data_IF_515787020372
#
_entry.id   IF_515787020372
#
_cell.length_a   1.000
_cell.length_b   1.000
_cell.length_c   1.000
_cell.angle_alpha   90.00
_cell.angle_beta   90.00
_cell.angle_gamma   90.00
#
_symmetry.space_group_name_H-M   'P 1'
#
loop_
_entity.id
_entity.type
_entity.pdbx_description
1 polymer ?
#
# COMPACT_ATOMS: atom_id res chain seq x y z
N UNK A 1 11.02 6.18 11.70
CA UNK A 1 9.45 5.88 11.32
C UNK A 1 8.99 5.28 12.23
N UNK A 2 7.81 5.15 13.28
CA UNK A 2 7.37 4.69 14.34
C UNK A 2 6.75 3.45 13.75
N UNK A 3 6.74 2.49 14.15
CA UNK A 3 5.95 1.23 13.60
C UNK A 3 4.53 1.15 13.92
N UNK A 4 3.70 0.86 12.89
CA UNK A 4 2.22 0.68 13.10
C UNK A 4 1.34 2.26 12.93
N UNK A 5 2.52 2.83 12.14
CA UNK A 5 2.31 4.20 11.82
C UNK A 5 2.26 4.63 10.67
N UNK A 6 2.42 3.57 9.66
CA UNK A 6 2.36 4.30 8.27
C UNK A 6 1.71 3.34 7.12
N UNK A 7 1.40 3.47 6.05
CA UNK A 7 0.52 2.33 5.32
C UNK A 7 2.27 2.42 4.11
N UNK A 8 2.19 0.99 3.27
CA UNK A 8 3.31 0.98 2.83
C UNK A 8 3.07 0.41 1.56
N UNK A 9 3.83 0.42 0.51
CA UNK A 9 4.14 0.65 -0.90
C UNK A 9 5.37 0.08 -1.40
N UNK A 10 5.57 -1.10 -2.19
CA UNK A 10 6.45 -1.46 -2.74
C UNK A 10 6.68 -1.91 -4.29
N UNK A 11 7.08 -1.33 -4.75
CA UNK A 11 6.78 -2.33 -6.38
C UNK A 11 7.51 -0.90 -7.14
N UNK A 12 7.61 -1.41 -8.39
CA UNK A 12 7.84 -0.66 -9.78
C UNK A 12 7.04 0.83 -10.06
N UNK A 13 7.37 1.72 -9.85
CA UNK A 13 6.84 3.45 -10.18
C UNK A 13 6.50 3.42 -11.73
N UNK A 14 5.54 2.43 -11.78
CA UNK A 14 4.81 2.47 -13.28
C UNK A 14 3.53 2.80 -13.36
N UNK A 15 2.66 3.48 -14.24
CA UNK A 15 1.15 3.86 -14.46
C UNK A 15 -0.01 2.75 -14.06
N UNK A 16 1.05 1.06 -14.76
CA UNK A 16 0.16 -0.04 -14.33
C UNK A 16 -0.16 -0.74 -13.11
N UNK A 17 0.79 0.15 -11.78
CA UNK A 17 0.32 -0.28 -10.50
C UNK A 17 -0.24 0.80 -9.89
N UNK A 18 -1.07 1.91 -10.15
CA UNK A 18 -2.32 2.55 -9.73
C UNK A 18 -1.45 3.47 -9.23
N UNK A 19 -0.33 3.98 -9.06
CA UNK A 19 -0.11 4.95 -7.76
C UNK A 19 -0.42 6.10 -8.49
N UNK A 20 -0.97 6.76 -8.92
CA UNK A 20 -1.97 8.03 -9.24
C UNK A 20 -3.10 7.50 -8.29
N UNK A 21 -3.73 6.70 -7.96
CA UNK A 21 -5.26 6.66 -7.96
C UNK A 21 -4.44 6.18 -6.33
N UNK A 22 -3.32 5.81 -5.53
CA UNK A 22 -3.16 5.50 -4.61
C UNK A 22 -2.63 6.52 -3.95
N UNK A 23 -1.58 7.88 -4.60
CA UNK A 23 -1.44 9.04 -4.09
C UNK A 23 -2.65 9.81 -3.49
N UNK A 24 -3.90 9.96 -4.95
CA UNK A 24 -4.60 10.86 -5.10
C UNK A 24 -5.75 10.36 -3.36
N UNK A 25 -5.95 8.52 -3.83
CA UNK A 25 -6.90 8.63 -2.60
C UNK A 25 -6.20 8.52 -1.19
N UNK A 26 -4.98 8.43 -1.24
CA UNK A 26 -4.70 8.72 0.97
C UNK A 26 -4.39 10.29 0.88
N UNK A 27 -4.05 11.07 -0.18
CA UNK A 27 -4.33 12.78 0.40
C UNK A 27 -5.61 13.15 0.74
N UNK A 28 -6.77 12.57 0.05
CA UNK A 28 -7.75 12.80 0.51
C UNK A 28 -8.81 11.99 1.69
N UNK A 29 -7.29 11.55 2.14
CA UNK A 29 -8.16 10.79 3.58
C UNK A 29 -7.37 11.67 4.90
N UNK A 30 -8.29 11.47 5.55
CA UNK A 30 -8.00 12.46 6.97
C UNK A 30 -7.08 11.59 7.86
N UNK A 31 -6.20 10.31 7.45
CA UNK A 31 -5.31 9.45 8.25
C UNK A 31 -4.05 10.46 8.80
N UNK A 32 -3.88 9.61 9.94
CA UNK A 32 -2.79 10.54 10.90
C UNK A 32 -1.12 10.07 10.26
N UNK A 33 -1.60 8.79 9.71
CA UNK A 33 -0.43 7.86 9.07
C UNK A 33 0.25 8.53 8.35
N UNK A 34 1.67 8.26 8.10
CA UNK A 34 2.47 8.46 6.98
C UNK A 34 1.96 7.56 5.51
N UNK A 35 2.79 7.79 4.50
CA UNK A 35 2.96 6.74 3.48
C UNK A 35 3.95 6.83 2.74
N UNK A 36 4.81 5.96 3.05
CA UNK A 36 5.76 5.13 2.63
C UNK A 36 5.96 4.48 1.49
N UNK A 37 6.52 5.23 0.14
CA UNK A 37 6.58 4.20 -1.01
C UNK A 37 8.04 4.23 -1.19
N UNK A 38 8.48 2.75 -1.18
CA UNK A 38 9.56 2.35 -1.52
C UNK A 38 9.66 1.73 -2.86
N UNK A 39 10.29 2.60 -4.23
CA UNK A 39 10.08 2.40 -5.24
C UNK A 39 11.50 3.25 -5.77
N UNK A 40 11.99 3.07 -6.91
CA UNK A 40 12.70 4.07 -7.88
C UNK A 40 12.34 5.03 -8.52
N UNK A 41 12.42 6.04 -8.29
CA UNK A 41 11.26 7.26 -9.01
C UNK A 41 12.85 8.16 -9.59
N UNK A 42 13.88 7.87 -9.69
CA UNK A 42 15.32 8.85 -10.14
C UNK A 42 14.83 8.48 -11.73
N UNK A 43 15.16 9.75 -12.23
CA UNK A 43 14.88 9.82 -13.82
C UNK A 43 13.59 9.14 -14.43
N UNK A 44 13.18 9.05 -13.67
CA UNK A 44 11.33 8.50 -13.76
C UNK A 44 10.38 9.60 -14.13
N UNK A 45 9.62 9.62 -15.65
CA UNK A 45 9.01 10.95 -16.33
C UNK A 45 7.37 10.68 -15.80
N UNK A 46 7.24 9.03 -15.19
CA UNK A 46 5.89 9.09 -14.38
C UNK A 46 6.26 9.68 -13.04
N UNK A 47 6.91 10.06 -12.32
CA UNK A 47 7.09 10.69 -10.90
C UNK A 47 6.55 12.47 -11.27
N UNK A 48 7.24 13.00 -12.45
CA UNK A 48 7.21 14.58 -12.26
C UNK A 48 5.87 14.57 -13.06
N UNK A 49 5.13 13.71 -13.86
CA UNK A 49 4.00 14.16 -14.38
C UNK A 49 3.03 13.67 -13.09
N UNK A 50 3.29 12.63 -12.33
CA UNK A 50 2.18 12.94 -11.07
C UNK A 50 2.30 13.59 -9.71
N UNK A 51 3.79 14.27 -9.94
CA UNK A 51 4.00 15.32 -8.92
C UNK A 51 2.95 16.38 -9.88
N UNK A 52 3.11 17.03 -10.98
CA UNK A 52 2.32 17.73 -11.55
C UNK A 52 0.95 17.76 -11.13
N UNK A 53 0.16 16.49 -11.60
CA UNK A 53 -1.15 16.09 -11.17
C UNK A 53 -1.75 16.07 -10.10
N UNK A 54 -1.00 15.64 -9.25
CA UNK A 54 -1.34 15.62 -7.32
C UNK A 54 -0.89 16.70 -6.70
N UNK A 55 0.19 17.26 -6.76
CA UNK A 55 0.68 18.16 -6.18
C UNK A 55 1.38 17.56 -4.83
N UNK A 56 1.59 16.05 -4.73
CA UNK A 56 1.69 15.05 -3.48
C UNK A 56 2.79 15.84 -2.70
N UNK A 57 3.98 16.13 -2.59
CA UNK A 57 4.77 17.22 -2.13
C UNK A 57 4.96 17.78 -1.30
N UNK A 58 3.64 18.42 -1.49
CA UNK A 58 2.62 19.17 -0.80
C UNK A 58 2.42 18.64 0.92
N UNK A 59 2.64 17.37 0.59
CA UNK A 59 1.45 16.54 1.29
C UNK A 59 2.55 15.43 2.27
N UNK A 60 2.92 16.59 3.75
CA UNK A 60 3.92 15.71 4.21
C UNK A 60 3.70 13.82 4.87
N UNK A 61 2.61 14.33 4.78
CA UNK A 61 2.32 12.54 5.04
C UNK A 61 3.36 11.31 4.00
N UNK A 62 3.28 12.13 2.62
CA UNK A 62 3.77 10.75 1.73
C UNK A 62 5.19 11.41 1.18
N UNK A 63 6.09 9.73 1.65
CA UNK A 63 7.15 9.86 1.71
C UNK A 63 7.63 8.55 0.39
N UNK A 64 8.77 9.33 -0.16
CA UNK A 64 9.35 8.73 -1.20
C UNK A 64 10.77 7.89 -1.07
N UNK A 65 10.63 6.62 -0.59
CA UNK A 65 12.26 6.30 0.10
C UNK A 65 12.29 5.31 -0.79
N UNK A 66 13.80 5.43 -1.34
CA UNK A 66 14.57 4.86 -2.55
C UNK A 66 13.98 3.37 -2.78
N UNK A 67 14.84 2.98 -3.45
CA UNK A 67 14.65 1.53 -3.98
C UNK A 67 15.75 0.54 -2.10
N UNK A 68 14.80 -0.05 -1.65
CA UNK A 68 15.44 -1.04 -0.60
C UNK A 68 16.30 -2.70 -0.90
N UNK A 69 17.80 -2.75 -1.20
CA UNK A 69 18.00 -4.05 -1.81
C UNK A 69 18.16 -4.80 -0.54
N UNK A 70 18.29 -4.27 0.80
CA UNK A 70 18.09 -5.45 1.80
C UNK A 70 17.01 -6.06 1.97
N UNK A 71 17.35 -7.16 2.04
CA UNK A 71 15.69 -8.01 1.91
C UNK A 71 15.01 -8.40 3.88
N UNK A 72 16.44 -8.42 4.52
CA UNK A 72 16.37 -8.65 6.23
C UNK A 72 15.13 -6.90 6.27
N UNK A 73 15.67 -5.70 6.06
CA UNK A 73 15.48 -4.73 6.24
C UNK A 73 14.05 -4.38 5.47
N UNK A 74 13.94 -4.71 4.53
CA UNK A 74 12.59 -4.80 3.72
C UNK A 74 11.43 -5.70 4.55
N UNK A 75 11.67 -6.66 4.99
CA UNK A 75 10.69 -7.12 5.91
C UNK A 75 10.52 -6.93 7.39
N UNK A 76 11.60 -6.04 7.66
CA UNK A 76 11.43 -5.60 8.73
C UNK A 76 9.95 -4.39 8.83
N UNK A 77 10.03 -3.52 7.69
CA UNK A 77 9.32 -2.54 7.03
C UNK A 77 8.09 -2.88 6.66
N UNK A 78 7.80 -4.45 6.11
CA UNK A 78 6.72 -4.70 5.88
C UNK A 78 6.21 -5.08 7.38
N UNK A 79 6.36 -5.60 8.00
CA UNK A 79 6.59 -5.94 9.33
C UNK A 79 6.02 -4.46 10.33
N UNK A 80 6.94 -3.55 10.54
CA UNK A 80 6.40 -2.48 10.99
C UNK A 80 5.52 -1.54 10.39
N UNK A 81 5.28 -2.09 9.13
CA UNK A 81 3.59 -0.75 8.57
C UNK A 81 2.35 -1.60 9.29
N UNK A 82 1.27 -0.34 9.29
CA UNK A 82 0.18 -0.21 9.92
C UNK A 82 -0.66 -1.29 8.38
N UNK A 83 -0.27 -1.11 7.61
CA UNK A 83 -1.12 -1.20 6.23
C UNK A 83 -0.19 -1.50 5.20
N UNK A 84 -0.29 -2.27 3.92
CA UNK A 84 0.22 -2.79 2.97
C UNK A 84 -1.28 -2.73 1.86
N UNK A 85 -0.61 -1.26 0.65
CA UNK A 85 -1.30 -0.74 -0.48
C UNK A 85 -0.87 -1.98 -1.24
N UNK A 86 -1.85 -2.29 -2.43
CA UNK A 86 -1.21 -3.41 -3.96
C UNK A 86 -1.92 -3.04 -4.82
N UNK A 87 -1.31 -1.79 -5.83
CA UNK A 87 -2.25 -1.57 -7.13
C UNK A 87 -2.29 -2.68 -8.46
N UNK A 88 -1.08 -3.49 -7.98
CA UNK A 88 -1.31 -4.44 -9.47
C UNK A 88 -2.69 -4.90 -9.76
N UNK A 89 -2.98 -4.87 -11.11
CA UNK A 89 -3.75 -5.01 -12.32
C UNK A 89 -3.90 -6.60 -12.73
N UNK A 90 -2.72 -6.97 -13.12
CA UNK A 90 -2.04 -8.02 -14.10
C UNK A 90 -1.92 -9.00 -13.18
N UNK A 91 -2.17 -10.20 -13.29
CA UNK A 91 -1.52 -11.40 -12.66
C UNK A 91 -0.71 -12.32 -13.05
N UNK A 92 -0.20 -13.09 -12.05
CA UNK A 92 1.32 -13.47 -11.63
C UNK A 92 1.62 -13.70 -11.26
N UNK A 93 2.67 -14.01 -10.49
CA UNK A 93 3.03 -14.68 -9.47
C UNK A 93 3.71 -13.03 -9.07
N UNK A 94 3.49 -12.57 -7.59
CA UNK A 94 4.34 -10.98 -7.37
C UNK A 94 4.10 -11.56 -5.78
N UNK A 95 5.65 -11.83 -6.07
CA UNK A 95 6.49 -12.13 -4.57
C UNK A 95 6.06 -10.91 -3.65
N UNK A 96 6.19 -9.57 -4.30
CA UNK A 96 5.94 -8.68 -3.06
C UNK A 96 4.28 -8.16 -2.41
N UNK A 97 3.44 -8.80 -2.96
CA UNK A 97 2.34 -9.30 -2.51
C UNK A 97 2.02 -10.67 -1.28
N UNK A 98 2.89 -11.59 -1.70
CA UNK A 98 3.30 -13.30 -1.00
C UNK A 98 3.61 -12.40 0.17
N UNK A 99 5.04 -11.55 0.11
CA UNK A 99 5.78 -11.23 1.41
C UNK A 99 5.15 -10.10 1.87
N UNK A 100 4.14 -9.32 1.73
CA UNK A 100 3.07 -8.55 2.33
C UNK A 100 2.51 -8.92 3.10
N UNK A 101 1.53 -10.03 2.60
CA UNK A 101 0.87 -10.82 3.03
C UNK A 101 1.18 -11.95 4.25
N UNK A 102 2.52 -12.11 4.09
CA UNK A 102 3.27 -12.75 5.05
C UNK A 102 4.04 -12.07 6.56
N UNK A 103 3.58 -10.80 5.84
CA UNK A 103 4.27 -9.73 6.52
C UNK A 103 4.36 -8.52 7.51
N UNK A 104 2.67 -8.42 6.64
CA UNK A 104 2.06 -7.01 7.31
C UNK A 104 0.65 -7.24 7.93
N UNK A 105 0.73 -7.03 9.03
CA UNK A 105 -0.56 -7.20 9.57
C UNK A 105 -1.68 -6.79 8.21
N UNK A 106 -2.29 -5.93 8.08
CA UNK A 106 -3.32 -5.67 6.83
C UNK A 106 -2.92 -5.31 5.74
N UNK A 107 -3.21 -5.79 4.65
CA UNK A 107 -3.50 -5.38 3.55
C UNK A 107 -4.65 -4.95 3.08
N UNK A 108 -4.33 -3.74 2.14
CA UNK A 108 -5.13 -3.44 1.04
C UNK A 108 -5.15 -3.49 -0.61
N UNK A 109 -6.17 -4.63 -0.95
CA UNK A 109 -5.88 -4.72 -2.33
C UNK A 109 -6.59 -4.67 -3.12
N UNK A 110 -6.06 -3.68 -4.85
CA UNK A 110 -6.74 -3.19 -5.66
C UNK A 110 -7.91 -4.67 -5.92
N UNK A 111 -9.16 -4.63 -6.21
CA UNK A 111 -10.49 -5.65 -6.06
C UNK A 111 -10.19 -5.97 -7.55
N UNK A 112 -9.68 -6.87 -8.16
CA UNK A 112 -9.01 -7.82 -9.10
C UNK A 112 -9.36 -9.48 -8.60
N UNK A 113 -9.76 -9.95 -9.72
CA UNK A 113 -10.12 -11.55 -9.33
C UNK A 113 -8.78 -11.78 -8.72
N UNK A 114 -7.45 -12.16 -9.64
CA UNK A 114 -6.11 -12.52 -9.22
C UNK A 114 -5.75 -11.91 -7.73
N UNK A 115 -6.07 -11.10 -7.15
CA UNK A 115 -5.71 -10.49 -6.18
C UNK A 115 -6.71 -11.11 -4.75
N UNK A 116 -7.86 -11.62 -5.02
CA UNK A 116 -8.93 -12.35 -4.89
C UNK A 116 -8.83 -13.44 -4.25
N UNK A 117 -7.74 -14.08 -6.02
CA UNK A 117 -7.71 -15.95 -5.46
C UNK A 117 -6.53 -15.88 -4.30
N UNK A 118 -5.69 -14.75 -4.59
CA UNK A 118 -4.13 -15.37 -3.49
C UNK A 118 -4.61 -14.32 -1.59
N UNK A 119 -5.68 -13.70 -1.91
CA UNK A 119 -5.57 -13.08 -0.31
C UNK A 119 -7.37 -13.70 -0.12
N UNK A 120 -7.95 -14.04 -0.71
CA UNK A 120 -9.42 -14.19 -0.30
C UNK A 120 -9.81 -13.51 1.26
N UNK A 121 -10.07 -13.51 2.36
CA UNK A 121 -10.71 -12.93 2.93
C UNK A 121 -9.78 -12.66 3.99
N UNK A 122 -8.59 -12.44 3.24
CA UNK A 122 -7.09 -11.88 4.28
C UNK A 122 -6.66 -10.61 4.55
N UNK A 123 -7.50 -10.12 3.97
CA UNK A 123 -7.32 -8.42 2.92
C UNK A 123 -8.88 -7.41 2.99
N UNK A 124 -8.36 -6.32 3.32
CA UNK A 124 -9.47 -5.37 2.63
C UNK A 124 -9.27 -5.52 0.83
N UNK A 125 -10.58 -4.48 0.29
CA UNK A 125 -10.30 -4.56 -1.18
C UNK A 125 -10.36 -3.10 -1.17
N UNK A 126 -10.01 -2.70 -2.46
CA UNK A 126 -10.29 -0.96 -2.80
C UNK A 126 -10.51 -1.10 -4.20
N UNK A 127 -11.42 -0.19 -4.64
CA UNK A 127 -11.42 -0.16 -6.71
C UNK A 127 -10.77 1.37 -6.84
N UNK A 128 -10.82 1.49 -8.39
CA UNK A 128 -10.57 2.59 -8.70
C UNK A 128 -11.67 3.87 -9.14
N UNK A 129 -12.28 3.58 -8.17
CA UNK A 129 -13.39 4.52 -8.28
C UNK A 129 -13.50 5.45 -7.15
N UNK A 130 -13.53 7.43 -7.64
CA UNK A 130 -13.53 8.20 -6.76
C UNK A 130 -14.08 7.97 -5.01
N UNK A 131 -12.76 7.94 -4.29
CA UNK A 131 -13.44 7.43 -2.62
C UNK A 131 -13.29 6.37 -1.97
N UNK A 132 -12.97 4.87 -2.94
CA UNK A 132 -13.28 3.63 -2.65
C UNK A 132 -11.87 3.38 -1.88
N UNK A 133 -10.64 3.99 -2.07
CA UNK A 133 -9.30 3.40 -1.25
C UNK A 133 -9.50 4.67 -0.20
N UNK A 134 -9.99 6.26 -0.13
CA UNK A 134 -9.85 7.09 0.84
C UNK A 134 -11.05 5.85 2.23
N UNK A 135 -12.20 5.65 1.47
CA UNK A 135 -12.75 5.26 2.31
C UNK A 135 -12.71 3.27 3.23
N UNK A 136 -11.63 2.86 2.50
CA UNK A 136 -10.71 1.75 2.79
C UNK A 136 -10.38 2.66 3.82
N UNK A 137 -9.06 3.13 3.70
CA UNK A 137 -8.16 3.76 4.60
C UNK A 137 -8.85 4.10 5.96
N UNK A 138 -10.06 4.81 5.69
CA UNK A 138 -10.72 5.20 7.46
C UNK A 138 -11.09 4.03 7.85
N UNK A 139 -11.65 2.94 7.34
CA UNK A 139 -12.14 1.72 8.17
C UNK A 139 -10.69 1.23 8.65
N UNK A 140 -9.89 1.05 7.93
CA UNK A 140 -8.70 0.42 8.34
C UNK A 140 -8.12 1.05 9.24
N UNK A 141 -8.05 2.22 9.64
CA UNK A 141 -7.75 3.34 10.51
C UNK A 141 -8.40 3.01 12.01
N UNK A 142 -9.91 3.04 12.12
CA UNK A 142 -11.05 2.91 12.77
C UNK A 142 -10.66 1.00 13.79
N UNK A 143 -10.12 0.21 13.12
CA UNK A 143 -9.81 -0.88 13.67
C UNK A 143 -9.29 -1.09 14.73
N UNK A 144 -10.31 -2.56 15.39
CA UNK A 144 -9.85 -2.95 16.51
C UNK A 144 -8.61 -3.75 16.65
N UNK A 145 -7.40 -4.53 17.73
CA UNK A 145 -6.40 -5.17 17.85
C UNK A 145 -6.83 -5.87 17.17
N UNK A 146 -8.43 -6.32 17.38
CA UNK A 146 -8.95 -7.84 17.56
C UNK A 146 -9.10 -8.50 16.25
N UNK A 147 -9.97 -7.39 15.18
CA UNK A 147 -9.71 -7.05 14.17
C UNK A 147 -8.47 -7.28 13.08
N UNK A 148 -7.65 -6.64 13.66
CA UNK A 148 -6.21 -6.48 12.85
C UNK A 148 -5.40 -7.66 12.70
N UNK A 149 -5.57 -8.12 14.17
CA UNK A 149 -4.78 -9.72 14.51
C UNK A 149 -5.79 -10.37 13.49
N UNK A 150 -7.00 -10.69 13.35
CA UNK A 150 -7.64 -12.11 12.31
C UNK A 150 -7.61 -11.48 11.04
N UNK A 151 -7.04 -10.45 10.39
CA UNK A 151 -6.84 -10.67 9.29
C UNK A 151 -5.73 -10.46 8.84
N UNK A 152 -4.55 -10.67 9.56
CA UNK A 152 -3.09 -11.09 9.80
C UNK A 152 -3.37 -12.73 9.95
N UNK A 153 -3.87 -13.29 10.52
CA UNK A 153 -4.04 -14.63 11.19
C UNK A 153 -4.41 -15.32 9.64
N UNK A 154 -5.21 -14.51 8.95
CA UNK A 154 -6.15 -15.22 7.15
C UNK A 154 -5.02 -14.52 6.17
N UNK A 155 -4.37 -13.74 6.55
CA UNK A 155 -3.16 -13.59 5.32
C UNK A 155 -2.22 -14.63 5.28
N UNK A 156 -1.60 -15.26 6.66
CA UNK A 156 -0.67 -15.52 6.77
C UNK A 156 -0.91 -17.10 6.28
N UNK A 157 -2.51 -18.02 5.88
CA UNK A 157 -2.54 -18.87 5.60
C UNK A 157 -2.47 -19.50 4.20
#
# INVERSE_FOLDING_TARGET
MKPKEFYLVVGRFVPENNYETMVREFMNSDTDKDFVLITNVEQNKFYEELREKTGFEKDKRIKFVGTVYDQELLKKIREDAYGYFHGHEVGGTNPSLLEALGSTQLNLLLDVGFNREVAEDGAMYWSKDNGSLSSTILSADQMTVEQLNQFEEKAKK
#
